data_IF_600845817238
#
_entry.id   IF_600845817238
#
_cell.length_a   1.000
_cell.length_b   1.000
_cell.length_c   1.000
_cell.angle_alpha   90.00
_cell.angle_beta   90.00
_cell.angle_gamma   90.00
#
_symmetry.space_group_name_H-M   'P 1'
#
loop_
_entity.id
_entity.type
_entity.pdbx_description
1 polymer ?
#
# COMPACT_ATOMS: atom_id res chain seq x y z
N UNK A 1 35.09 28.85 -26.88
CA UNK A 1 34.63 28.83 -28.21
C UNK A 1 34.34 27.24 -28.35
N UNK A 2 33.36 26.53 -28.68
CA UNK A 2 31.43 26.97 -29.12
C UNK A 2 30.48 26.50 -28.55
N UNK A 3 30.03 27.57 -27.89
CA UNK A 3 28.56 27.52 -28.36
C UNK A 3 27.35 26.62 -27.90
N UNK A 4 26.12 27.12 -27.20
CA UNK A 4 24.90 26.30 -26.61
C UNK A 4 24.35 25.87 -27.92
N UNK A 5 23.31 24.62 -27.85
CA UNK A 5 21.90 24.73 -28.57
C UNK A 5 20.90 23.64 -27.85
N UNK A 6 20.04 24.62 -27.74
CA UNK A 6 18.44 24.18 -26.86
C UNK A 6 17.58 23.55 -28.24
N UNK A 7 16.48 22.98 -28.23
CA UNK A 7 15.72 22.32 -28.77
C UNK A 7 15.13 21.07 -29.11
N UNK A 8 13.73 20.65 -28.79
CA UNK A 8 12.54 20.87 -28.61
C UNK A 8 11.48 19.60 -28.10
N UNK A 9 10.04 20.35 -27.57
CA UNK A 9 8.85 19.56 -27.54
C UNK A 9 8.99 18.22 -27.24
N UNK A 10 8.00 17.86 -25.74
CA UNK A 10 7.40 16.85 -25.25
C UNK A 10 5.84 17.25 -25.93
N UNK A 11 5.37 15.91 -26.98
CA UNK A 11 3.83 16.63 -27.23
C UNK A 11 2.79 15.67 -26.56
N UNK A 12 1.64 16.83 -26.55
CA UNK A 12 0.41 15.90 -25.81
C UNK A 12 -0.13 14.69 -26.26
N UNK A 13 -0.34 13.68 -25.59
CA UNK A 13 -1.05 12.67 -26.17
C UNK A 13 -2.26 13.02 -25.61
N UNK A 14 -3.36 12.96 -26.51
CA UNK A 14 -4.78 12.60 -25.60
C UNK A 14 -4.95 11.43 -26.72
N UNK A 15 -6.39 10.58 -25.48
CA UNK A 15 -6.50 9.31 -26.20
C UNK A 15 -7.77 8.98 -25.66
N UNK A 16 -8.78 8.85 -26.70
CA UNK A 16 -10.39 8.60 -26.43
C UNK A 16 -10.16 7.11 -26.46
N UNK A 17 -11.19 6.48 -25.74
CA UNK A 17 -11.64 5.56 -25.74
C UNK A 17 -12.74 4.72 -25.60
N UNK A 18 -13.77 4.92 -26.78
CA UNK A 18 -15.45 4.21 -26.52
C UNK A 18 -15.63 3.41 -27.13
N UNK A 19 -16.44 2.36 -26.54
CA UNK A 19 -17.53 1.16 -27.12
C UNK A 19 -18.15 0.42 -25.87
N UNK A 20 -19.33 -0.26 -25.96
CA UNK A 20 -20.17 -0.44 -26.48
C UNK A 20 -21.20 -2.02 -25.93
N UNK A 21 -22.59 -2.26 -25.89
CA UNK A 21 -23.58 -1.76 -25.57
C UNK A 21 -24.51 -2.82 -24.96
N UNK A 22 -25.17 -2.60 -24.05
CA UNK A 22 -26.67 -3.46 -24.26
C UNK A 22 -27.10 -4.75 -22.93
N UNK A 23 -28.01 -5.05 -22.52
CA UNK A 23 -29.53 -4.01 -22.70
C UNK A 23 -30.30 -4.43 -21.69
N UNK A 24 -31.48 -4.22 -21.56
CA UNK A 24 -32.99 -4.60 -20.58
C UNK A 24 -33.87 -3.83 -20.46
N UNK A 25 -34.66 -3.44 -21.05
CA UNK A 25 -36.37 -2.90 -21.66
C UNK A 25 -36.80 -2.42 -20.58
N UNK A 26 -37.10 -1.28 -20.18
CA UNK A 26 -38.77 -0.82 -20.03
C UNK A 26 -39.15 0.27 -20.22
N UNK A 27 -40.88 1.06 -20.94
CA UNK A 27 -41.02 1.44 -21.72
C UNK A 27 -41.07 2.81 -21.43
N UNK A 28 -40.90 3.71 -22.75
CA UNK A 28 -40.63 5.12 -22.95
C UNK A 28 -42.24 5.84 -23.27
N UNK A 29 -42.18 7.21 -23.14
CA UNK A 29 -41.79 8.03 -24.34
C UNK A 29 -41.09 9.46 -24.72
N UNK A 30 -39.97 9.09 -25.19
CA UNK A 30 -39.67 9.86 -25.97
C UNK A 30 -39.33 11.32 -25.46
N UNK A 31 -37.46 11.97 -24.82
CA UNK A 31 -37.12 12.36 -25.43
C UNK A 31 -35.83 11.67 -25.97
N UNK A 32 -34.83 12.56 -27.12
CA UNK A 32 -33.47 11.61 -27.43
C UNK A 32 -32.26 11.82 -26.80
N UNK A 33 -31.41 10.40 -26.07
CA UNK A 33 -30.26 10.09 -26.09
C UNK A 33 -28.87 11.27 -25.93
N UNK A 34 -28.19 10.82 -24.81
CA UNK A 34 -27.60 9.34 -24.90
C UNK A 34 -27.07 9.10 -23.23
N UNK A 35 -27.04 7.77 -23.06
CA UNK A 35 -26.30 7.14 -21.61
C UNK A 35 -25.47 6.95 -21.79
N UNK A 36 -24.76 7.15 -20.35
CA UNK A 36 -23.63 5.39 -20.18
C UNK A 36 -24.19 5.71 -18.49
N UNK A 37 -24.47 4.64 -17.86
CA UNK A 37 -24.36 4.41 -16.25
C UNK A 37 -23.38 3.88 -16.29
N UNK A 38 -22.33 4.54 -15.50
CA UNK A 38 -21.23 4.20 -15.06
C UNK A 38 -21.14 4.66 -13.57
N UNK A 39 -22.19 3.07 -12.58
CA UNK A 39 -22.06 3.06 -11.31
C UNK A 39 -20.56 3.22 -11.06
N UNK A 40 -19.72 4.30 -10.42
CA UNK A 40 -18.85 4.10 -9.53
C UNK A 40 -18.90 3.41 -8.31
N UNK A 41 -19.28 1.65 -8.49
CA UNK A 41 -18.35 1.04 -7.57
C UNK A 41 -17.04 1.54 -7.07
N UNK A 42 -17.13 2.44 -6.17
CA UNK A 42 -15.50 2.81 -5.51
C UNK A 42 -15.24 1.17 -5.54
N UNK A 43 -14.37 0.96 -6.58
CA UNK A 43 -13.69 -0.43 -5.94
C UNK A 43 -12.34 0.33 -5.35
N UNK A 44 -13.12 0.26 -3.57
CA UNK A 44 -11.83 0.44 -2.85
C UNK A 44 -11.43 -0.62 -2.80
N UNK A 45 -10.36 -0.76 -3.44
CA UNK A 45 -9.11 -1.56 -3.92
C UNK A 45 -8.56 -1.74 -2.22
N UNK A 46 -9.16 -2.71 -1.58
CA UNK A 46 -8.52 -3.54 -0.25
C UNK A 46 -7.04 -3.72 -1.05
N UNK A 47 -6.10 -2.67 -1.00
CA UNK A 47 -4.56 -2.81 -1.73
C UNK A 47 -4.26 -3.90 -0.74
N UNK A 48 -4.23 -5.51 -1.57
CA UNK A 48 -4.62 -6.06 -0.54
C UNK A 48 -3.20 -6.79 0.51
N UNK A 49 -3.89 -6.58 1.84
CA UNK A 49 -2.77 -6.54 2.93
C UNK A 49 -2.60 -7.81 3.15
N UNK A 50 -1.46 -8.07 3.04
CA UNK A 50 -0.79 -8.93 2.90
C UNK A 50 -1.02 -9.98 4.48
N UNK A 51 -1.40 -11.31 4.10
CA UNK A 51 -1.65 -12.25 4.71
C UNK A 51 -0.39 -13.01 5.64
N UNK A 52 0.51 -12.71 5.03
CA UNK A 52 1.54 -13.00 5.42
C UNK A 52 2.89 -12.80 5.10
N UNK A 53 4.17 -12.72 5.57
CA UNK A 53 5.38 -12.11 5.52
C UNK A 53 6.20 -12.42 4.68
N UNK A 54 6.49 -11.16 4.14
CA UNK A 54 7.28 -11.04 2.56
C UNK A 54 9.17 -10.94 3.09
N UNK A 55 9.95 -11.83 3.84
CA UNK A 55 10.81 -11.75 4.24
C UNK A 55 12.57 -11.57 3.70
N UNK A 56 11.98 -11.88 2.50
CA UNK A 56 13.32 -11.90 1.15
C UNK A 56 12.73 -10.16 0.75
N UNK A 57 11.56 -9.38 0.59
CA UNK A 57 11.60 -8.27 0.45
C UNK A 57 11.92 -7.23 1.35
N UNK A 58 11.47 -7.93 2.95
CA UNK A 58 12.06 -6.91 3.75
C UNK A 58 13.83 -6.81 4.20
N UNK A 59 14.10 -7.95 3.77
CA UNK A 59 15.40 -8.09 4.07
C UNK A 59 16.29 -7.37 2.61
N UNK A 60 15.77 -7.27 1.50
CA UNK A 60 16.07 -6.71 0.18
C UNK A 60 16.16 -4.91 0.89
N UNK A 61 15.35 -4.45 1.29
CA UNK A 61 15.16 -2.70 1.69
C UNK A 61 16.52 -2.46 2.35
N UNK A 62 17.45 -1.76 1.88
CA UNK A 62 18.62 -1.01 2.44
C UNK A 62 18.03 0.67 2.96
N UNK A 63 17.77 1.30 2.01
CA UNK A 63 16.91 2.37 2.60
C UNK A 63 15.51 2.25 1.53
N UNK A 64 14.46 2.84 2.89
CA UNK A 64 13.31 2.59 2.28
C UNK A 64 12.43 3.86 1.68
N UNK A 65 11.88 3.82 0.26
CA UNK A 65 10.87 5.01 -0.19
C UNK A 65 9.60 4.90 0.60
N UNK A 66 9.04 6.25 0.11
CA UNK A 66 7.70 5.81 1.07
C UNK A 66 6.89 4.85 0.99
N UNK A 67 6.21 3.91 -0.58
CA UNK A 67 5.76 2.75 -0.65
C UNK A 67 6.89 1.62 -0.19
N UNK A 68 7.66 1.75 0.11
CA UNK A 68 8.73 0.74 1.46
C UNK A 68 8.18 0.76 2.27
N UNK A 69 8.07 2.37 2.99
CA UNK A 69 7.57 2.58 4.46
C UNK A 69 6.06 1.87 4.23
N UNK A 70 5.27 2.01 3.61
CA UNK A 70 3.89 1.28 3.56
C UNK A 70 4.04 0.25 3.73
N UNK A 71 5.07 -0.67 2.61
CA UNK A 71 5.06 -1.81 2.50
C UNK A 71 5.25 -2.23 4.12
N UNK A 72 6.15 -1.71 4.52
CA UNK A 72 7.04 -2.60 6.52
C UNK A 72 5.55 -2.08 7.40
N UNK A 73 4.71 -1.07 7.17
CA UNK A 73 4.09 -0.59 7.94
C UNK A 73 3.14 -1.87 8.01
N UNK A 74 2.78 -2.02 6.83
CA UNK A 74 1.97 -3.64 6.59
C UNK A 74 2.18 -4.90 7.02
N UNK A 75 3.85 -5.17 6.89
CA UNK A 75 4.28 -6.41 7.59
C UNK A 75 4.50 -6.18 8.77
N UNK A 76 4.74 -5.10 9.35
CA UNK A 76 4.50 -4.42 10.99
C UNK A 76 2.90 -4.24 11.28
N UNK A 77 1.81 -4.38 10.69
CA UNK A 77 0.84 -4.68 11.13
C UNK A 77 1.07 -5.79 11.88
N UNK A 78 1.08 -7.33 10.79
CA UNK A 78 1.08 -8.55 10.74
C UNK A 78 1.87 -8.86 11.96
N UNK A 79 2.61 -8.67 12.04
CA UNK A 79 3.58 -8.79 13.26
C UNK A 79 2.72 -8.45 14.95
N UNK A 80 2.47 -7.22 14.80
CA UNK A 80 1.35 -6.79 15.81
C UNK A 80 0.48 -7.33 16.47
N UNK A 81 -0.43 -8.38 15.09
CA UNK A 81 -1.55 -8.90 15.13
C UNK A 81 -0.94 -10.33 15.80
N UNK A 82 -0.31 -11.26 14.82
CA UNK A 82 0.08 -12.44 15.94
C UNK A 82 0.66 -12.51 17.05
N UNK A 83 0.98 -10.89 17.91
CA UNK A 83 1.80 -10.79 19.39
C UNK A 83 0.93 -9.88 19.55
N UNK A 84 -0.81 -9.95 19.30
CA UNK A 84 -1.10 -8.96 20.53
C UNK A 84 -1.46 -10.00 21.79
N UNK A 85 -1.39 -9.09 22.69
CA UNK A 85 -1.46 -9.52 24.38
C UNK A 85 0.14 -9.81 24.69
N UNK A 86 0.75 -10.20 23.81
CA UNK A 86 2.37 -10.89 24.29
C UNK A 86 2.82 -10.03 25.15
N UNK A 87 3.57 -9.97 26.74
CA UNK A 87 4.34 -9.40 26.88
C UNK A 87 5.96 -9.39 25.98
N UNK A 88 7.01 -7.71 26.91
CA UNK A 88 7.83 -8.18 25.76
C UNK A 88 8.64 -9.63 25.68
N UNK A 89 8.90 -10.29 26.64
CA UNK A 89 9.60 -11.21 26.86
C UNK A 89 8.63 -12.60 26.04
N UNK A 90 7.56 -12.78 25.43
CA UNK A 90 6.86 -13.43 25.30
C UNK A 90 6.97 -13.27 23.66
N UNK A 91 6.59 -12.23 23.60
CA UNK A 91 6.94 -11.78 21.81
C UNK A 91 8.48 -11.71 21.58
N UNK A 92 9.31 -11.38 22.09
CA UNK A 92 10.97 -12.09 22.04
C UNK A 92 11.08 -13.66 21.87
N UNK A 93 10.65 -14.43 22.59
CA UNK A 93 10.30 -16.14 22.44
C UNK A 93 9.54 -16.59 21.84
N UNK A 94 8.55 -15.85 21.33
CA UNK A 94 7.64 -15.99 19.70
C UNK A 94 8.69 -15.80 18.26
N UNK A 95 8.80 -14.73 18.50
CA UNK A 95 9.68 -14.54 17.29
C UNK A 95 11.33 -15.70 17.67
N UNK A 96 11.61 -15.70 18.27
CA UNK A 96 12.85 -16.64 18.48
C UNK A 96 12.67 -17.85 17.80
N UNK A 97 11.38 -18.67 18.32
CA UNK A 97 10.69 -19.59 17.61
C UNK A 97 10.88 -19.93 15.89
N UNK A 98 10.95 -18.75 15.16
CA UNK A 98 10.71 -18.34 14.04
C UNK A 98 12.04 -18.58 13.15
N UNK A 99 13.12 -18.65 14.13
CA UNK A 99 14.46 -19.41 13.51
C UNK A 99 14.55 -17.47 12.66
N UNK A 100 15.56 -17.95 11.35
CA UNK A 100 15.74 -16.29 10.58
C UNK A 100 14.96 -15.24 10.30
N UNK A 101 13.42 -16.33 10.29
CA UNK A 101 12.58 -14.75 10.08
C UNK A 101 12.04 -14.38 11.30
N UNK A 102 12.16 -14.63 12.18
CA UNK A 102 11.85 -14.24 13.50
C UNK A 102 12.85 -12.77 13.74
N UNK A 103 13.73 -13.32 13.64
CA UNK A 103 15.01 -12.40 13.33
C UNK A 103 14.81 -10.47 12.54
N UNK A 104 14.56 -11.36 11.67
CA UNK A 104 14.24 -9.69 10.04
C UNK A 104 13.20 -9.16 10.72
N UNK A 105 11.73 -10.20 11.17
CA UNK A 105 10.68 -9.60 12.11
C UNK A 105 11.27 -9.21 13.43
N UNK A 106 12.36 -8.91 14.03
CA UNK A 106 12.29 -8.18 15.43
C UNK A 106 13.16 -6.90 14.53
N UNK A 107 14.47 -6.97 14.11
CA UNK A 107 14.77 -5.97 13.38
C UNK A 107 13.55 -5.17 12.47
N UNK A 108 12.52 -5.26 11.79
CA UNK A 108 11.38 -5.26 11.47
C UNK A 108 10.37 -3.81 12.31
N UNK A 109 10.18 -4.87 13.22
CA UNK A 109 9.67 -4.08 14.48
C UNK A 109 10.38 -2.71 14.50
N UNK A 110 12.28 -2.79 15.58
CA UNK A 110 12.69 -2.25 15.69
C UNK A 110 13.18 -0.69 14.90
N UNK A 111 12.96 -0.91 13.52
CA UNK A 111 12.79 -0.10 12.21
C UNK A 111 12.14 0.95 12.51
N UNK A 112 10.75 0.02 12.09
CA UNK A 112 9.52 0.87 12.15
C UNK A 112 9.41 1.70 13.38
N UNK A 113 9.39 1.51 14.48
CA UNK A 113 9.11 2.19 15.98
C UNK A 113 10.32 2.80 16.12
N UNK A 114 11.63 3.01 15.47
CA UNK A 114 12.07 4.12 15.63
C UNK A 114 12.77 5.28 14.84
N UNK A 115 11.89 4.73 13.61
CA UNK A 115 11.85 5.23 12.17
C UNK A 115 11.74 6.23 12.76
N UNK A 116 12.56 7.62 11.97
CA UNK A 116 12.72 9.09 11.77
C UNK A 116 11.90 9.35 10.38
N UNK A 117 12.27 8.45 9.59
CA UNK A 117 11.52 8.68 7.87
C UNK A 117 10.36 8.46 7.38
N UNK A 118 9.28 8.11 8.36
CA UNK A 118 8.09 8.10 7.79
C UNK A 118 7.32 9.76 7.49
N UNK A 119 6.49 9.49 6.78
CA UNK A 119 5.23 11.13 6.83
C UNK A 119 4.42 10.98 7.48
N UNK A 120 4.20 11.92 8.24
CA UNK A 120 2.74 12.23 9.34
C UNK A 120 1.66 11.06 8.97
N UNK A 121 1.04 11.04 7.64
CA UNK A 121 0.09 9.93 7.68
C UNK A 121 0.69 8.74 8.36
N UNK A 122 1.77 8.39 7.98
CA UNK A 122 2.78 7.04 8.41
C UNK A 122 2.88 6.74 9.66
N UNK A 123 3.24 7.93 10.55
CA UNK A 123 3.12 8.27 11.41
C UNK A 123 2.00 7.71 12.64
N UNK A 124 0.99 8.50 12.02
CA UNK A 124 -0.42 8.31 12.03
C UNK A 124 -0.91 6.65 12.10
N UNK A 125 -0.32 6.21 11.09
CA UNK A 125 -1.16 5.11 10.65
C UNK A 125 -0.17 3.80 11.38
N UNK A 126 0.85 4.13 12.21
CA UNK A 126 2.14 3.58 13.44
C UNK A 126 1.56 3.76 14.71
N UNK A 127 1.01 4.96 15.17
CA UNK A 127 0.81 4.81 15.98
C UNK A 127 -0.82 4.01 15.77
N UNK A 128 -2.12 4.36 15.26
CA UNK A 128 -3.33 3.32 15.36
C UNK A 128 -3.11 1.85 15.25
N UNK A 129 -2.03 1.12 14.26
CA UNK A 129 -1.26 -0.56 14.58
C UNK A 129 -1.16 -0.26 15.90
N UNK A 130 -0.29 0.32 16.69
CA UNK A 130 0.31 0.19 17.83
C UNK A 130 -1.42 0.38 18.89
N UNK A 131 -2.15 1.18 19.03
CA UNK A 131 -3.29 0.92 19.61
C UNK A 131 -4.23 0.08 19.32
N UNK A 132 -4.57 -0.33 18.42
CA UNK A 132 -4.98 -1.42 17.76
C UNK A 132 -4.83 -3.03 18.35
N UNK A 133 -3.49 -3.01 18.38
CA UNK A 133 -3.00 -4.25 19.10
C UNK A 133 -2.34 -4.89 20.55
N UNK A 134 -2.13 -3.21 20.78
CA UNK A 134 -1.67 -3.29 22.56
C UNK A 134 -2.46 -4.33 23.08
#
# INVERSE_FOLDING_TARGET
MNKRLLFSAIGAIALCIATSCGGGQSKSPANEETGSAATETAVSQEAGKSTAYDIERIKSIKQPTEADNDFLLDQYELVCKETKGMNGDEKKAYLMKKGEEGKVLALLIMGVENSKGLTEAQKERRAAIQEKYK
#
